data_IF_574653420056
#
_entry.id   IF_574653420056
#
_cell.length_a   1.000
_cell.length_b   1.000
_cell.length_c   1.000
_cell.angle_alpha   90.00
_cell.angle_beta   90.00
_cell.angle_gamma   90.00
#
_symmetry.space_group_name_H-M   'P 1'
#
loop_
_entity.id
_entity.type
_entity.pdbx_description
1 polymer ?
#
# COMPACT_ATOMS: atom_id res chain seq x y z
N UNK A 1 -34.19 28.28 -17.94
CA UNK A 1 -32.88 27.97 -17.50
C UNK A 1 -31.97 27.12 -18.08
N UNK A 2 -30.92 27.98 -18.78
CA UNK A 2 -29.76 27.48 -19.18
C UNK A 2 -28.87 27.64 -18.45
N UNK A 3 -28.10 26.72 -17.67
CA UNK A 3 -26.99 26.66 -17.23
C UNK A 3 -25.76 26.55 -18.18
N UNK A 4 -25.03 27.87 -18.24
CA UNK A 4 -23.80 27.79 -19.22
C UNK A 4 -22.57 27.37 -18.71
N UNK A 5 -21.87 26.43 -18.89
CA UNK A 5 -20.91 25.71 -18.77
C UNK A 5 -19.58 26.51 -19.49
N UNK A 6 -18.44 27.53 -19.45
CA UNK A 6 -17.46 27.76 -20.06
C UNK A 6 -16.35 26.67 -19.23
N UNK A 7 -15.57 26.27 -20.46
CA UNK A 7 -14.36 26.01 -20.17
C UNK A 7 -12.84 26.83 -20.39
N UNK A 8 -12.33 27.10 -19.29
CA UNK A 8 -11.18 28.25 -19.74
C UNK A 8 -9.74 27.22 -19.61
N UNK A 9 -8.87 27.26 -20.88
CA UNK A 9 -8.11 26.32 -21.05
C UNK A 9 -6.56 27.71 -20.52
N UNK A 10 -6.12 27.28 -19.37
CA UNK A 10 -4.83 28.10 -19.29
C UNK A 10 -3.75 27.44 -19.88
N UNK A 11 -3.00 28.43 -20.80
CA UNK A 11 -1.72 27.93 -21.51
C UNK A 11 -0.41 27.58 -20.83
N UNK A 12 -0.72 28.73 -19.57
CA UNK A 12 0.94 28.14 -19.07
C UNK A 12 0.70 28.34 -17.65
N UNK A 13 1.73 27.91 -16.85
CA UNK A 13 1.93 27.74 -15.36
C UNK A 13 1.82 29.00 -14.59
N UNK A 14 0.76 29.41 -13.75
CA UNK A 14 1.31 30.72 -12.84
C UNK A 14 1.55 30.44 -11.46
N UNK A 15 3.00 31.43 -11.21
CA UNK A 15 3.02 30.96 -9.49
C UNK A 15 2.13 31.77 -8.71
N UNK A 16 1.35 32.71 -8.89
CA UNK A 16 0.64 33.73 -8.54
C UNK A 16 -0.48 33.38 -8.52
N UNK A 17 -1.53 33.72 -7.95
CA UNK A 17 -2.88 33.04 -7.97
C UNK A 17 -3.55 34.40 -8.78
N UNK A 18 -4.41 33.56 -9.64
CA UNK A 18 -5.35 34.26 -10.67
C UNK A 18 -6.40 33.99 -9.66
N UNK A 19 -7.12 35.50 -10.65
CA UNK A 19 -8.32 35.19 -10.28
C UNK A 19 -9.32 35.49 -11.56
N UNK A 20 -10.69 34.81 -11.60
CA UNK A 20 -11.22 34.57 -12.33
C UNK A 20 -12.46 36.33 -12.24
N UNK A 21 -12.58 36.69 -13.41
CA UNK A 21 -13.59 37.57 -13.54
C UNK A 21 -14.91 37.15 -14.36
N UNK A 22 -16.23 37.21 -14.05
CA UNK A 22 -17.07 36.74 -15.52
C UNK A 22 -18.23 38.15 -15.32
N UNK A 23 -18.50 38.67 -16.59
CA UNK A 23 -19.78 39.03 -16.58
C UNK A 23 -20.79 38.63 -17.91
N UNK A 24 -22.11 38.83 -17.49
CA UNK A 24 -22.69 38.28 -18.91
C UNK A 24 -23.38 39.44 -19.50
N UNK A 25 -23.79 39.88 -20.83
CA UNK A 25 -24.22 40.74 -21.76
C UNK A 25 -25.56 39.97 -22.30
N UNK A 26 -26.29 40.91 -22.01
CA UNK A 26 -27.80 40.15 -23.18
C UNK A 26 -28.04 40.34 -24.08
N UNK A 27 -29.00 40.09 -25.03
CA UNK A 27 -29.38 40.78 -26.49
C UNK A 27 -29.67 41.94 -26.56
N UNK A 28 -29.90 42.98 -25.54
CA UNK A 28 -30.24 44.12 -25.64
C UNK A 28 -29.14 45.17 -25.43
N UNK A 29 -27.78 44.64 -24.94
CA UNK A 29 -26.67 44.97 -24.72
C UNK A 29 -26.28 45.50 -23.25
N UNK A 30 -27.25 44.97 -22.44
CA UNK A 30 -26.61 45.15 -21.02
C UNK A 30 -25.64 44.07 -19.94
N UNK A 31 -25.37 44.87 -19.54
CA UNK A 31 -23.99 44.00 -18.84
C UNK A 31 -24.18 43.71 -17.35
N UNK A 32 -24.46 42.57 -16.63
CA UNK A 32 -24.27 41.96 -15.63
C UNK A 32 -23.00 43.01 -14.68
N UNK A 33 -23.42 42.62 -13.14
CA UNK A 33 -22.16 42.85 -12.68
C UNK A 33 -20.90 42.02 -12.88
N UNK A 34 -19.70 42.23 -12.32
CA UNK A 34 -18.60 41.51 -12.34
C UNK A 34 -18.62 40.94 -11.73
N UNK A 35 -18.55 38.90 -11.30
CA UNK A 35 -18.29 38.13 -10.37
C UNK A 35 -16.80 38.03 -10.40
N UNK A 36 -16.37 37.82 -8.89
CA UNK A 36 -15.12 37.63 -9.12
C UNK A 36 -15.16 35.85 -8.25
N UNK A 37 -14.04 34.97 -8.96
CA UNK A 37 -13.77 33.85 -8.16
C UNK A 37 -12.81 33.27 -8.03
N UNK A 38 -12.47 32.91 -7.29
CA UNK A 38 -10.72 32.50 -6.94
C UNK A 38 -10.23 32.80 -5.80
N UNK A 39 -9.08 32.25 -5.41
CA UNK A 39 -7.72 32.01 -5.68
C UNK A 39 -7.96 30.96 -7.12
N UNK A 40 -7.05 30.81 -8.23
CA UNK A 40 -6.95 29.81 -8.70
C UNK A 40 -5.39 29.44 -9.13
N UNK A 41 -4.73 28.95 -8.56
CA UNK A 41 -3.62 28.02 -9.66
C UNK A 41 -3.49 28.02 -10.42
N UNK A 42 -2.75 28.23 -11.83
CA UNK A 42 -3.36 27.25 -12.56
C UNK A 42 -1.78 26.32 -12.78
N UNK A 43 -1.63 25.48 -13.00
CA UNK A 43 -0.53 24.13 -12.83
C UNK A 43 -0.51 23.36 -14.15
N UNK A 44 0.29 23.47 -15.04
CA UNK A 44 0.37 22.67 -16.66
C UNK A 44 0.26 21.31 -16.03
N UNK A 45 -0.39 20.46 -16.79
CA UNK A 45 -0.49 19.09 -16.92
C UNK A 45 1.05 18.55 -16.74
N UNK A 46 1.83 18.13 -15.85
CA UNK A 46 3.14 17.71 -15.88
C UNK A 46 3.42 16.70 -16.91
N UNK A 47 4.36 16.68 -17.25
CA UNK A 47 5.09 15.81 -17.98
C UNK A 47 5.85 14.65 -17.53
N UNK A 48 5.62 13.12 -18.31
CA UNK A 48 6.31 12.05 -17.62
C UNK A 48 7.51 12.26 -16.64
N UNK A 49 8.19 13.04 -16.90
CA UNK A 49 10.13 13.42 -16.42
C UNK A 49 9.62 13.91 -15.03
N UNK A 50 8.40 14.59 -14.92
CA UNK A 50 8.03 15.51 -13.76
C UNK A 50 7.38 14.98 -13.13
N UNK A 51 6.49 13.88 -12.86
CA UNK A 51 6.31 12.74 -11.99
C UNK A 51 7.26 12.29 -10.63
N UNK A 52 6.57 12.08 -9.74
CA UNK A 52 7.63 11.88 -8.87
C UNK A 52 7.53 10.18 -8.76
N UNK A 53 8.34 9.47 -8.51
CA UNK A 53 8.77 8.09 -8.54
C UNK A 53 8.93 7.30 -6.61
N UNK A 54 8.12 6.24 -6.86
CA UNK A 54 8.59 5.67 -5.51
C UNK A 54 8.81 4.12 -5.83
N UNK A 55 9.24 3.50 -4.96
CA UNK A 55 10.27 2.10 -5.32
C UNK A 55 10.06 1.58 -3.54
N UNK A 56 9.18 0.14 -4.03
CA UNK A 56 9.09 -0.35 -2.63
C UNK A 56 9.97 -1.79 -2.66
N UNK A 57 10.96 -2.35 -1.36
CA UNK A 57 11.55 -3.55 -0.77
C UNK A 57 11.43 -4.12 0.27
N UNK A 58 11.40 -5.37 0.36
CA UNK A 58 11.61 -5.72 1.35
C UNK A 58 10.81 -7.15 1.56
N UNK A 59 9.73 -7.56 0.30
CA UNK A 59 9.37 -8.48 0.30
C UNK A 59 9.78 -10.00 0.65
N UNK A 60 9.62 -10.39 1.79
CA UNK A 60 10.42 -11.87 1.96
C UNK A 60 10.49 -13.16 1.34
N UNK A 61 12.04 -13.62 0.77
CA UNK A 61 12.35 -15.08 -0.27
C UNK A 61 11.43 -16.25 0.74
N UNK A 62 11.89 -15.93 1.91
CA UNK A 62 11.53 -17.46 2.97
C UNK A 62 10.24 -17.27 4.19
N UNK A 63 9.43 -17.66 4.32
CA UNK A 63 8.78 -17.59 5.57
C UNK A 63 9.51 -16.81 6.49
N UNK A 64 8.29 -15.94 7.12
CA UNK A 64 9.21 -15.36 8.38
C UNK A 64 7.45 -15.18 9.35
N UNK A 65 7.71 -14.26 10.24
CA UNK A 65 6.56 -14.30 11.39
C UNK A 65 6.19 -12.97 10.81
N UNK A 66 6.84 -11.86 10.29
CA UNK A 66 6.83 -10.43 9.94
C UNK A 66 7.45 -9.92 8.70
N UNK A 67 7.11 -9.25 7.53
CA UNK A 67 8.22 -8.26 6.74
C UNK A 67 8.02 -6.71 6.97
N UNK A 68 9.26 -6.36 6.83
CA UNK A 68 9.61 -4.89 6.75
C UNK A 68 9.56 -4.53 5.61
N UNK A 69 8.77 -3.76 5.19
CA UNK A 69 8.81 -2.86 3.72
C UNK A 69 9.48 -1.81 3.70
N UNK A 70 10.27 -1.51 2.50
CA UNK A 70 11.16 -0.56 2.74
C UNK A 70 10.70 0.46 1.61
N UNK A 71 10.22 1.57 1.50
CA UNK A 71 10.12 2.65 0.21
C UNK A 71 11.10 3.64 0.22
N UNK A 72 11.32 4.02 -1.20
CA UNK A 72 11.98 4.74 -1.40
C UNK A 72 11.06 6.05 -2.39
N UNK A 73 11.09 7.32 -2.42
CA UNK A 73 10.31 8.14 -3.18
C UNK A 73 11.91 9.36 -3.41
N UNK A 74 11.07 9.50 -4.80
CA UNK A 74 12.02 11.05 -5.36
C UNK A 74 10.99 12.17 -5.74
N UNK A 75 10.87 13.29 -5.74
CA UNK A 75 10.32 14.05 -6.94
C UNK A 75 10.75 13.74 -7.91
N UNK A 76 9.35 13.87 -9.22
CA UNK A 76 9.90 14.59 -10.06
C UNK A 76 10.65 15.52 -10.76
N UNK A 77 11.27 15.83 -11.63
CA UNK A 77 11.94 17.28 -12.36
C UNK A 77 11.53 17.57 -13.32
N UNK A 78 12.11 18.96 -14.00
CA UNK A 78 11.51 19.48 -14.68
C UNK A 78 10.12 20.27 -14.56
N UNK A 79 9.88 20.93 -15.94
CA UNK A 79 8.46 22.20 -15.34
C UNK A 79 7.44 20.99 -15.08
N UNK A 80 6.62 21.68 -14.41
CA UNK A 80 5.57 21.30 -13.01
C UNK A 80 5.61 19.94 -11.91
N UNK A 81 6.89 19.86 -11.89
CA UNK A 81 7.23 18.72 -11.01
C UNK A 81 7.58 19.70 -9.74
N UNK A 82 7.04 19.01 -8.56
CA UNK A 82 6.51 19.72 -6.92
C UNK A 82 7.51 19.08 -5.85
N UNK A 83 7.88 19.96 -5.44
CA UNK A 83 8.42 19.05 -3.93
C UNK A 83 7.66 18.24 -3.73
N UNK A 84 7.81 17.23 -2.68
CA UNK A 84 6.80 15.93 -2.26
C UNK A 84 5.82 16.59 -1.06
N UNK A 85 4.53 16.19 -1.13
CA UNK A 85 3.74 16.57 -0.23
C UNK A 85 2.82 15.55 0.90
N UNK A 86 3.31 14.12 0.25
CA UNK A 86 3.18 13.05 1.33
C UNK A 86 3.48 12.12 0.17
N UNK A 87 3.55 10.76 1.45
CA UNK A 87 3.79 9.23 1.06
C UNK A 87 2.69 8.35 1.72
N UNK A 88 1.61 7.86 0.99
CA UNK A 88 0.74 6.77 1.72
C UNK A 88 1.25 5.55 1.69
N UNK A 89 1.18 4.92 2.83
CA UNK A 89 1.32 3.94 3.14
C UNK A 89 0.57 2.75 3.99
N UNK A 90 0.96 1.57 4.02
CA UNK A 90 0.14 0.69 4.93
C UNK A 90 -0.47 0.93 6.04
N UNK A 91 0.46 1.74 6.99
CA UNK A 91 0.48 2.26 7.98
C UNK A 91 0.11 3.91 8.63
N UNK A 92 -0.64 4.59 6.81
CA UNK A 92 -1.06 5.81 6.69
C UNK A 92 0.08 6.55 5.97
N UNK A 93 -0.55 7.82 6.18
CA UNK A 93 0.34 9.23 5.79
C UNK A 93 1.33 9.57 6.49
N UNK A 94 2.62 9.76 5.40
CA UNK A 94 3.49 10.11 6.15
C UNK A 94 3.73 11.87 5.11
N UNK A 95 3.83 12.51 6.20
CA UNK A 95 4.29 14.01 5.95
C UNK A 95 5.69 14.62 5.85
N UNK A 96 6.14 14.00 6.81
CA UNK A 96 7.76 14.06 6.98
C UNK A 96 8.91 13.19 6.58
N UNK A 97 10.42 13.68 6.11
CA UNK A 97 10.97 12.77 5.58
C UNK A 97 10.59 11.86 4.28
N UNK A 98 9.93 12.19 3.54
CA UNK A 98 9.25 11.13 2.74
C UNK A 98 9.99 10.77 1.35
N UNK A 99 11.48 11.06 1.44
CA UNK A 99 12.26 10.49 0.86
C UNK A 99 12.47 9.04 1.12
N UNK A 100 12.04 8.50 2.04
CA UNK A 100 12.02 6.92 2.54
C UNK A 100 11.70 6.69 3.46
N UNK A 101 11.30 5.46 3.91
CA UNK A 101 11.37 5.17 5.14
C UNK A 101 10.56 3.64 5.26
N UNK A 102 10.34 3.16 6.40
CA UNK A 102 9.63 1.81 6.45
C UNK A 102 8.51 1.45 6.98
N UNK A 103 7.92 0.27 7.33
CA UNK A 103 6.74 0.11 7.55
C UNK A 103 6.25 -2.08 7.93
N UNK A 104 6.15 -2.40 9.07
CA UNK A 104 6.42 -3.73 9.39
C UNK A 104 4.85 -4.49 8.96
N UNK A 105 4.73 -5.13 8.27
CA UNK A 105 3.18 -6.13 7.94
C UNK A 105 3.51 -7.18 8.68
N UNK A 106 2.53 -7.48 8.93
CA UNK A 106 2.52 -9.51 9.99
C UNK A 106 1.27 -10.19 8.94
N UNK A 107 0.58 -9.55 7.83
CA UNK A 107 0.05 -10.56 7.19
C UNK A 107 0.45 -10.51 5.41
N UNK A 108 -0.01 -11.68 4.93
CA UNK A 108 0.19 -11.69 3.19
C UNK A 108 -1.11 -10.97 3.13
N UNK A 109 -0.58 -10.32 1.92
CA UNK A 109 -1.34 -9.53 0.95
C UNK A 109 -0.75 -8.41 0.08
N UNK A 110 -2.08 -7.95 -0.95
CA UNK A 110 -1.09 -6.58 -1.53
C UNK A 110 -1.11 -5.39 -0.72
N UNK A 111 0.01 -4.64 -0.53
CA UNK A 111 0.41 -3.55 -0.03
C UNK A 111 0.93 -2.34 -1.05
N UNK A 112 -0.30 -1.34 -0.91
CA UNK A 112 0.08 -0.49 -1.94
C UNK A 112 0.76 0.81 -0.61
N UNK A 113 1.54 1.73 -1.88
CA UNK A 113 2.40 2.72 -1.86
C UNK A 113 2.14 3.88 -2.24
N UNK A 114 2.23 4.89 -2.61
CA UNK A 114 1.65 6.36 -3.46
C UNK A 114 2.56 7.28 -2.67
N UNK A 115 3.21 7.99 -3.38
CA UNK A 115 3.66 9.34 -3.45
C UNK A 115 2.99 10.30 -3.97
N UNK A 116 3.21 11.54 -3.73
CA UNK A 116 1.81 13.06 -4.46
C UNK A 116 3.27 14.16 -4.28
N UNK A 117 3.47 14.52 -5.12
CA UNK A 117 3.89 15.80 -5.03
C UNK A 117 2.35 17.11 -4.60
N UNK A 118 3.24 18.54 -4.56
CA UNK A 118 2.47 19.35 -4.23
C UNK A 118 1.67 20.14 -5.31
N UNK A 119 1.62 19.59 -6.46
CA UNK A 119 0.89 20.00 -7.65
C UNK A 119 0.05 18.66 -7.85
N UNK A 120 0.16 17.83 -7.09
CA UNK A 120 -0.80 16.66 -7.14
C UNK A 120 -0.65 15.87 -8.18
N UNK A 121 0.91 15.59 -8.89
CA UNK A 121 1.25 14.73 -9.57
C UNK A 121 1.53 13.52 -8.51
N UNK A 122 1.35 12.23 -8.91
CA UNK A 122 0.98 11.02 -8.14
C UNK A 122 2.18 10.05 -8.88
N UNK A 123 2.82 8.84 -8.04
CA UNK A 123 2.85 7.15 -8.81
C UNK A 123 2.61 6.49 -7.40
N UNK A 124 2.19 5.36 -7.82
CA UNK A 124 2.51 4.37 -7.18
C UNK A 124 2.59 3.13 -7.10
N UNK A 125 3.40 2.26 -6.15
CA UNK A 125 3.86 1.25 -6.42
C UNK A 125 2.84 -0.18 -5.31
N UNK A 126 3.06 -1.19 -5.52
CA UNK A 126 2.07 -2.74 -4.92
C UNK A 126 3.12 -3.58 -4.23
N UNK A 127 2.89 -4.19 -3.96
CA UNK A 127 4.02 -5.15 -3.25
C UNK A 127 3.29 -6.19 -2.69
N UNK A 128 3.40 -7.77 -3.49
CA UNK A 128 2.69 -8.55 -2.85
C UNK A 128 3.12 -9.32 -1.97
N UNK A 129 3.28 -9.80 -0.88
CA UNK A 129 3.36 -10.57 0.37
C UNK A 129 3.07 -11.87 0.39
N UNK A 130 3.21 -12.82 0.16
CA UNK A 130 3.45 -14.43 0.19
C UNK A 130 3.49 -15.27 0.89
N UNK A 131 5.02 -14.85 2.16
CA UNK A 131 5.58 -15.86 2.97
C UNK A 131 5.52 -15.04 4.41
N UNK A 132 4.19 -14.73 4.82
CA UNK A 132 4.45 -14.59 6.33
C UNK A 132 3.77 -15.61 7.07
N UNK A 133 4.36 -16.05 8.26
CA UNK A 133 3.09 -17.16 8.53
C UNK A 133 3.90 -16.78 10.48
N UNK A 134 2.63 -16.00 10.77
CA UNK A 134 2.88 -16.15 12.71
C UNK A 134 1.94 -17.14 13.15
N UNK A 135 1.37 -17.80 12.83
CA UNK A 135 0.45 -18.94 13.30
C UNK A 135 1.22 -20.39 13.59
N UNK A 136 0.74 -21.03 15.26
CA UNK A 136 1.63 -22.41 15.28
C UNK A 136 0.83 -23.08 14.72
N UNK A 137 1.42 -24.09 14.08
CA UNK A 137 1.02 -25.40 13.62
C UNK A 137 -0.08 -26.31 15.08
N UNK A 138 -1.32 -26.23 14.71
CA UNK A 138 -2.03 -27.37 14.88
C UNK A 138 -1.88 -28.84 15.07
N UNK A 139 -2.04 -29.72 16.27
CA UNK A 139 -2.08 -30.99 16.54
C UNK A 139 -3.43 -31.41 16.87
N UNK A 140 -3.42 -32.11 15.73
CA UNK A 140 -5.35 -32.71 15.59
C UNK A 140 -5.41 -33.69 16.81
N UNK A 141 -4.33 -34.79 17.60
CA UNK A 141 -4.85 -35.77 18.39
C UNK A 141 -3.07 -36.20 18.33
N UNK A 142 -2.88 -37.26 19.52
CA UNK A 142 -1.67 -38.57 19.76
C UNK A 142 -2.52 -39.20 19.71
N UNK A 143 -2.16 -40.52 18.77
CA UNK A 143 -3.38 -42.06 18.79
C UNK A 143 -2.25 -43.04 19.58
N UNK A 144 -2.40 -44.23 20.07
CA UNK A 144 -1.15 -45.02 20.54
C UNK A 144 -1.19 -45.53 18.38
N UNK A 145 0.21 -46.09 18.23
CA UNK A 145 0.57 -46.65 17.04
C UNK A 145 -0.18 -48.58 17.25
N UNK A 146 -1.28 -48.67 16.34
CA UNK A 146 -1.52 -49.69 16.20
C UNK A 146 -0.54 -51.07 16.65
N UNK A 147 -0.76 -52.03 17.83
CA UNK A 147 0.04 -52.90 17.92
C UNK A 147 1.53 -52.98 18.31
N UNK A 148 2.13 -51.71 18.80
CA UNK A 148 3.41 -51.70 18.99
C UNK A 148 3.31 -51.04 20.52
N UNK A 149 3.82 -51.99 21.64
CA UNK A 149 3.51 -50.83 22.76
C UNK A 149 4.79 -50.42 22.75
N UNK A 150 4.73 -48.85 23.51
CA UNK A 150 5.63 -47.66 23.37
C UNK A 150 5.20 -46.84 22.41
N UNK A 151 4.82 -47.09 21.16
CA UNK A 151 4.55 -46.04 20.22
C UNK A 151 3.38 -45.25 20.23
N UNK A 152 3.55 -43.73 20.16
CA UNK A 152 2.61 -42.98 19.90
C UNK A 152 2.62 -42.38 18.70
N UNK A 153 1.62 -42.45 17.95
CA UNK A 153 1.51 -41.52 16.60
C UNK A 153 0.86 -40.27 16.44
N UNK A 154 1.40 -39.38 15.75
CA UNK A 154 0.91 -38.07 15.76
C UNK A 154 0.20 -38.06 14.50
N UNK A 155 -1.49 -37.31 14.29
CA UNK A 155 -2.15 -37.35 13.41
C UNK A 155 -2.52 -35.81 13.40
N UNK A 156 -3.05 -35.61 12.20
CA UNK A 156 -3.28 -34.44 12.12
C UNK A 156 -2.37 -33.04 12.22
N UNK A 157 -1.53 -33.28 12.02
CA UNK A 157 -0.32 -32.03 12.76
C UNK A 157 -0.77 -31.21 11.02
N UNK A 158 -0.89 -29.83 11.25
CA UNK A 158 -1.45 -28.88 9.78
C UNK A 158 -0.49 -27.52 10.24
N UNK A 159 -0.07 -26.99 9.41
CA UNK A 159 0.20 -25.52 9.27
C UNK A 159 -0.18 -24.76 8.22
N UNK A 160 -0.83 -25.29 7.39
CA UNK A 160 -1.53 -25.03 6.29
C UNK A 160 -2.89 -23.58 6.99
N UNK A 161 -2.92 -22.78 7.64
CA UNK A 161 -3.77 -21.78 8.19
C UNK A 161 -3.91 -20.68 7.61
N UNK A 162 -2.15 -20.44 6.76
CA UNK A 162 -2.37 -18.89 6.78
C UNK A 162 -2.98 -18.43 5.17
N UNK A 163 -3.44 -17.83 5.06
CA UNK A 163 -4.28 -17.27 3.86
C UNK A 163 -2.93 -16.37 2.77
N UNK A 164 -2.94 -16.92 1.52
CA UNK A 164 -2.30 -16.74 0.68
C UNK A 164 -3.22 -16.10 -0.35
N UNK A 165 -2.63 -14.90 -1.11
CA UNK A 165 -3.35 -14.19 -2.01
C UNK A 165 -2.76 -13.83 -3.53
N UNK A 166 -3.28 -13.59 -4.58
CA UNK A 166 -2.53 -13.16 -5.94
C UNK A 166 -3.02 -11.81 -5.89
N UNK A 167 -2.19 -11.27 -7.06
CA UNK A 167 -1.94 -9.53 -7.48
C UNK A 167 -3.24 -9.07 -7.04
N UNK A 168 -4.25 -9.47 -6.92
CA UNK A 168 -5.92 -8.58 -7.12
C UNK A 168 -6.20 -8.72 -5.60
N UNK A 169 -5.56 -9.42 -4.74
CA UNK A 169 -5.68 -9.26 -3.51
C UNK A 169 -7.32 -10.50 -3.24
N UNK A 170 -7.03 -11.45 -4.20
CA UNK A 170 -8.36 -12.55 -3.66
C UNK A 170 -7.58 -13.87 -2.91
N UNK A 171 -7.91 -14.18 -2.04
CA UNK A 171 -7.43 -15.49 -1.56
C UNK A 171 -7.17 -16.75 -2.34
N UNK A 172 -6.20 -16.95 -2.92
CA UNK A 172 -6.34 -18.32 -3.54
C UNK A 172 -5.35 -19.87 -3.07
N UNK A 173 -5.60 -19.69 -1.73
CA UNK A 173 -5.26 -20.71 -0.88
C UNK A 173 -5.24 -20.77 0.57
N UNK A 174 -4.58 -21.48 1.10
CA UNK A 174 -4.02 -21.54 2.75
C UNK A 174 -2.61 -22.57 2.51
N UNK A 175 -1.43 -21.87 3.32
CA UNK A 175 -0.22 -22.90 3.16
C UNK A 175 0.24 -22.06 4.84
N UNK A 176 1.53 -22.77 5.03
CA UNK A 176 2.55 -22.28 6.28
C UNK A 176 3.48 -22.65 5.77
N UNK A 177 4.21 -22.27 6.70
CA UNK A 177 5.73 -22.29 6.78
C UNK A 177 6.60 -23.94 7.12
N UNK A 178 5.18 -25.11 7.40
CA UNK A 178 5.71 -26.34 7.45
C UNK A 178 5.89 -26.46 8.81
N UNK A 179 6.15 -27.89 9.42
CA UNK A 179 6.54 -28.62 10.85
C UNK A 179 8.38 -28.43 10.57
N UNK A 180 8.98 -27.55 11.12
CA UNK A 180 10.39 -27.94 11.35
C UNK A 180 10.43 -28.94 12.48
N UNK A 181 9.66 -29.35 13.50
CA UNK A 181 10.44 -30.34 14.66
C UNK A 181 9.33 -31.02 15.08
N UNK A 182 9.73 -31.93 15.77
CA UNK A 182 8.28 -32.80 16.59
C UNK A 182 9.25 -33.01 17.77
N UNK A 183 8.79 -32.62 18.92
CA UNK A 183 9.11 -32.93 20.14
C UNK A 183 8.41 -33.43 21.01
N UNK A 184 8.96 -34.27 22.03
CA UNK A 184 7.81 -34.72 23.06
C UNK A 184 8.15 -34.80 23.89
N UNK A 185 7.77 -34.99 25.76
CA UNK A 185 7.94 -35.32 26.87
C UNK A 185 6.92 -35.95 27.89
N UNK A 186 7.60 -36.64 28.52
CA UNK A 186 7.12 -37.17 29.49
C UNK A 186 6.24 -36.31 30.89
N UNK A 187 5.37 -36.49 31.46
CA UNK A 187 4.61 -36.12 32.54
C UNK A 187 5.91 -35.73 33.78
N UNK A 188 6.22 -34.67 33.96
CA UNK A 188 7.17 -34.33 35.27
C UNK A 188 8.70 -34.42 34.38
N UNK A 189 9.11 -34.56 33.41
CA UNK A 189 10.37 -34.56 32.74
C UNK A 189 10.31 -32.72 32.17
N UNK A 190 11.54 -31.88 32.31
CA UNK A 190 11.66 -30.73 32.24
C UNK A 190 11.98 -30.26 30.62
N UNK A 191 12.69 -31.48 30.26
CA UNK A 191 13.56 -31.12 28.84
C UNK A 191 12.62 -31.96 27.40
N UNK A 192 12.33 -31.62 26.72
CA UNK A 192 12.27 -32.21 25.39
C UNK A 192 12.82 -32.68 24.56
N UNK A 193 12.27 -33.83 23.96
CA UNK A 193 13.04 -34.71 23.17
C UNK A 193 12.55 -34.85 21.41
N UNK A 194 13.42 -34.46 20.58
CA UNK A 194 13.08 -34.86 19.03
C UNK A 194 13.10 -36.05 19.01
#
# INVERSE_FOLDING_TARGET
DGSYQAEYAATETSKTAKYLHVRVTDGAGNVSETVKSGPYQVIKKAVAAALPSITVTGNPSSWTKSATLTWKAAPGSGTGAGALAFVYTPKGIVTENMIGGSCTVTKNGVYEFMVMDKFGNSAAAEVLVTRIDNEAPKLASLTTAGGKPGTIGLTGVTDDHTAVYDQKGNITGYRGSGIRTREYRMQGESTWTT
#
